data_IF_329960668663
#
_entry.id   IF_329960668663
#
_cell.length_a   1.000
_cell.length_b   1.000
_cell.length_c   1.000
_cell.angle_alpha   90.00
_cell.angle_beta   90.00
_cell.angle_gamma   90.00
#
_symmetry.space_group_name_H-M   'P 1'
#
loop_
_entity.id
_entity.type
_entity.pdbx_description
1 polymer ?
#
# COMPACT_ATOMS: atom_id res chain seq x y z
N UNK A 1 7.72 9.50 16.00
CA UNK A 1 8.05 9.65 17.24
C UNK A 1 8.64 10.16 18.10
N UNK A 2 9.88 11.17 18.09
CA UNK A 2 11.00 11.38 18.60
C UNK A 2 9.83 12.74 18.65
N UNK A 3 9.11 13.63 18.55
CA UNK A 3 8.41 15.00 18.42
C UNK A 3 7.23 14.38 19.45
N UNK A 4 6.76 13.29 19.32
CA UNK A 4 5.32 13.44 20.31
C UNK A 4 5.89 12.71 21.43
N UNK A 5 6.24 11.51 21.55
CA UNK A 5 6.57 10.89 22.20
C UNK A 5 8.16 10.70 23.38
N UNK A 6 8.87 11.77 22.57
CA UNK A 6 9.85 11.88 23.10
C UNK A 6 10.90 10.79 23.41
N UNK A 7 10.66 9.57 21.84
CA UNK A 7 11.58 8.54 21.93
C UNK A 7 13.34 9.52 21.57
N UNK A 8 14.08 8.80 22.02
CA UNK A 8 15.65 9.35 21.67
C UNK A 8 15.74 8.75 20.36
N UNK A 9 16.56 9.81 19.31
CA UNK A 9 16.76 8.94 17.95
C UNK A 9 17.62 7.69 18.07
N UNK A 10 18.13 7.42 18.80
CA UNK A 10 19.53 6.24 19.23
C UNK A 10 18.05 5.14 19.28
N UNK A 11 16.84 5.00 19.76
CA UNK A 11 16.02 4.36 20.03
C UNK A 11 14.74 4.23 19.25
N UNK A 12 14.86 5.08 17.86
CA UNK A 12 14.09 4.62 16.94
C UNK A 12 13.82 3.68 15.85
N UNK A 13 15.23 2.93 15.88
CA UNK A 13 15.41 1.70 14.96
C UNK A 13 14.74 0.64 15.85
N UNK A 14 14.56 0.23 16.89
CA UNK A 14 14.09 -0.62 17.95
C UNK A 14 12.33 -0.40 17.39
N UNK A 15 11.99 0.72 17.46
CA UNK A 15 10.83 0.89 16.82
C UNK A 15 9.79 0.85 15.40
N UNK A 16 11.17 1.25 14.82
CA UNK A 16 10.53 0.77 13.31
C UNK A 16 10.99 -1.00 13.13
N UNK A 17 11.37 -1.89 13.54
CA UNK A 17 11.92 -3.06 13.26
C UNK A 17 10.64 -4.23 13.36
N UNK A 18 9.55 -3.67 14.27
CA UNK A 18 8.14 -4.13 14.21
C UNK A 18 7.38 -3.93 12.78
N UNK A 19 7.63 -2.62 12.39
CA UNK A 19 7.00 -2.54 11.22
C UNK A 19 7.60 -2.88 10.11
N UNK A 20 9.24 -3.24 9.76
CA UNK A 20 9.61 -3.62 8.93
C UNK A 20 9.21 -5.25 8.87
N UNK A 21 9.06 -6.05 10.10
CA UNK A 21 8.38 -7.42 9.92
C UNK A 21 7.12 -7.46 9.68
N UNK A 22 6.39 -6.42 10.17
CA UNK A 22 4.82 -6.33 9.07
C UNK A 22 4.97 -6.35 7.80
N UNK A 23 5.85 -5.32 7.15
CA UNK A 23 6.23 -5.26 5.30
C UNK A 23 5.93 -6.68 4.65
N UNK A 24 7.27 -7.55 5.80
CA UNK A 24 7.44 -8.46 4.77
C UNK A 24 6.65 -9.42 5.05
N UNK A 25 6.48 -10.08 6.19
CA UNK A 25 5.20 -11.03 6.41
C UNK A 25 3.86 -10.47 5.87
N UNK A 26 3.61 -9.99 5.70
CA UNK A 26 1.93 -9.21 4.81
C UNK A 26 2.21 -10.52 3.92
N UNK A 27 3.16 -9.74 2.79
CA UNK A 27 3.48 -10.71 1.04
C UNK A 27 3.47 -11.75 1.05
N UNK A 28 4.17 -12.58 2.31
CA UNK A 28 4.66 -13.78 2.50
C UNK A 28 3.84 -14.89 3.28
N UNK A 29 2.50 -14.22 3.96
CA UNK A 29 1.47 -14.90 4.43
C UNK A 29 -0.04 -14.87 3.84
N UNK A 30 -0.10 -13.41 3.40
CA UNK A 30 -1.23 -13.58 2.96
C UNK A 30 -1.25 -14.34 0.81
N UNK A 31 0.12 -13.77 0.47
CA UNK A 31 0.55 -14.17 -0.91
C UNK A 31 -0.45 -15.19 -1.96
N UNK A 32 -0.36 -16.45 -0.67
CA UNK A 32 -1.71 -17.79 -1.63
C UNK A 32 -3.25 -17.19 -1.58
N UNK A 33 -3.17 -16.57 -0.59
CA UNK A 33 -4.74 -15.95 -0.91
C UNK A 33 -4.97 -15.01 -2.02
N UNK A 34 -4.24 -14.50 -2.46
CA UNK A 34 -4.23 -13.61 -3.91
C UNK A 34 -4.66 -14.95 -4.77
N UNK A 35 -3.87 -15.67 -4.88
CA UNK A 35 -4.01 -16.65 -6.07
C UNK A 35 -5.14 -17.69 -6.14
N UNK A 36 -5.69 -17.83 -4.39
CA UNK A 36 -6.73 -18.55 -4.48
C UNK A 36 -8.32 -18.14 -4.60
N UNK A 37 -8.27 -16.90 -3.56
CA UNK A 37 -9.43 -16.15 -3.28
C UNK A 37 -10.20 -15.15 -4.34
N UNK A 38 -8.71 -14.98 -5.28
CA UNK A 38 -8.65 -13.91 -6.45
C UNK A 38 -7.91 -12.29 -6.05
N UNK A 39 -7.56 -12.06 -6.80
CA UNK A 39 -6.58 -10.18 -7.16
C UNK A 39 -7.07 -9.03 -6.55
N UNK A 40 -8.26 -9.44 -7.50
CA UNK A 40 -9.05 -8.14 -7.66
C UNK A 40 -9.52 -7.89 -5.98
N UNK A 41 -10.05 -9.34 -4.95
CA UNK A 41 -10.81 -9.25 -4.14
C UNK A 41 -9.87 -8.85 -2.69
N UNK A 42 -9.07 -9.47 -3.02
CA UNK A 42 -7.80 -9.40 -1.59
C UNK A 42 -6.73 -7.96 -2.16
N UNK A 43 -6.63 -8.00 -3.02
CA UNK A 43 -5.71 -6.34 -3.31
C UNK A 43 -7.11 -5.05 -2.79
N UNK A 44 -8.48 -5.19 -2.95
CA UNK A 44 -9.12 -4.14 -2.34
C UNK A 44 -9.49 -4.14 -0.92
N UNK A 45 -9.73 -5.56 -0.36
CA UNK A 45 -9.68 -5.73 1.30
C UNK A 45 -8.60 -5.74 1.76
N UNK A 46 -7.44 -6.05 1.23
CA UNK A 46 -6.44 -5.41 2.11
C UNK A 46 -5.94 -4.05 1.99
N UNK A 47 -6.36 -3.14 0.85
CA UNK A 47 -6.22 -1.90 1.16
C UNK A 47 -7.51 -1.14 1.87
N UNK A 48 -8.80 -1.41 1.56
CA UNK A 48 -9.59 -1.55 2.43
C UNK A 48 -9.27 -1.39 4.51
N UNK A 49 -8.83 -2.45 4.59
CA UNK A 49 -9.01 -2.83 5.70
C UNK A 49 -7.68 -1.93 6.47
N UNK A 50 -6.68 -1.65 5.45
CA UNK A 50 -5.43 -1.15 5.85
C UNK A 50 -5.46 0.70 5.93
N UNK A 51 -6.79 1.39 5.22
CA UNK A 51 -7.04 2.48 4.62
C UNK A 51 -7.80 2.73 5.91
N UNK A 52 -9.16 2.04 6.37
CA UNK A 52 -9.81 1.90 7.66
C UNK A 52 -8.91 1.94 8.98
N UNK A 53 -7.75 1.14 8.62
CA UNK A 53 -7.15 1.29 10.42
C UNK A 53 -6.17 2.50 10.73
N UNK A 54 -5.84 2.68 9.30
CA UNK A 54 -4.94 3.77 9.10
C UNK A 54 -5.49 5.24 9.15
N UNK A 55 -6.89 5.23 9.23
CA UNK A 55 -7.92 6.41 9.58
C UNK A 55 -8.15 6.11 11.04
N UNK A 56 -9.01 5.02 11.73
CA UNK A 56 -8.45 4.63 12.86
C UNK A 56 -7.39 5.18 13.54
N UNK A 57 -6.34 4.72 13.11
CA UNK A 57 -5.22 4.89 13.95
C UNK A 57 -4.98 6.39 13.91
N UNK A 58 -4.79 7.17 13.10
CA UNK A 58 -4.59 8.30 13.07
C UNK A 58 -6.05 9.22 13.94
N UNK A 59 -6.69 9.20 14.17
CA UNK A 59 -7.84 10.12 15.07
C UNK A 59 -7.64 9.43 16.35
N UNK A 60 -7.16 8.10 16.99
CA UNK A 60 -6.36 7.71 18.31
C UNK A 60 -5.32 9.04 18.66
N UNK A 61 -4.14 8.62 17.68
CA UNK A 61 -2.89 9.44 17.57
C UNK A 61 -3.81 10.92 17.75
N UNK A 62 -4.41 11.73 17.19
CA UNK A 62 -5.32 12.83 17.29
C UNK A 62 -5.61 13.10 19.05
N UNK A 63 -6.41 12.46 19.26
CA UNK A 63 -6.84 12.40 20.76
C UNK A 63 -5.76 12.24 21.63
N UNK A 64 -4.58 11.73 21.62
CA UNK A 64 -3.46 11.10 22.38
C UNK A 64 -3.70 10.11 23.28
N UNK A 65 -4.21 9.11 22.65
CA UNK A 65 -4.58 7.84 23.27
C UNK A 65 -3.47 6.77 23.10
N UNK A 66 -2.67 7.12 21.61
CA UNK A 66 -1.76 6.09 21.67
C UNK A 66 -0.30 6.48 22.10
N UNK A 67 0.23 5.02 22.58
CA UNK A 67 2.12 5.48 23.41
C UNK A 67 2.44 5.16 22.06
N UNK A 68 4.29 5.22 22.03
CA UNK A 68 4.99 4.83 21.06
C UNK A 68 3.98 3.93 20.69
N UNK A 69 4.51 2.82 21.53
CA UNK A 69 4.59 1.29 21.14
C UNK A 69 3.10 0.76 20.46
N UNK A 70 2.35 1.32 21.16
CA UNK A 70 0.72 0.70 20.40
C UNK A 70 0.24 1.59 19.10
N UNK A 71 1.44 2.74 18.95
CA UNK A 71 1.66 3.21 17.36
C UNK A 71 2.19 2.51 16.86
N UNK A 72 3.54 2.33 16.84
CA UNK A 72 4.13 1.33 16.39
C UNK A 72 3.69 -0.05 16.06
N UNK A 73 2.62 -0.75 16.75
CA UNK A 73 2.06 -1.83 16.80
C UNK A 73 0.46 -1.84 15.67
N UNK A 74 0.14 -0.75 15.71
CA UNK A 74 -0.81 -0.20 14.70
C UNK A 74 -0.02 -0.26 13.43
N UNK A 75 1.05 0.75 13.38
CA UNK A 75 1.72 0.82 12.22
C UNK A 75 2.15 -0.87 11.32
N UNK A 76 2.69 -1.70 12.60
CA UNK A 76 2.89 -2.99 11.94
C UNK A 76 1.76 -3.88 11.37
N UNK A 77 0.42 -3.99 11.79
CA UNK A 77 -0.63 -4.26 11.16
C UNK A 77 -1.06 -3.80 9.99
N UNK A 78 -1.13 -2.55 10.18
CA UNK A 78 -1.57 -1.65 8.66
C UNK A 78 -0.54 -2.30 7.45
N UNK A 79 0.92 -2.07 7.85
CA UNK A 79 1.89 -2.30 7.05
C UNK A 79 1.77 -3.67 6.57
N UNK A 80 1.17 -4.74 7.40
CA UNK A 80 1.18 -5.76 6.97
C UNK A 80 0.12 -6.35 5.87
N UNK A 81 -1.04 -5.78 6.33
CA UNK A 81 -2.14 -5.62 5.08
C UNK A 81 -1.75 -4.57 4.05
N UNK A 82 -0.99 -3.47 3.77
CA UNK A 82 -0.81 -2.76 3.17
C UNK A 82 0.11 -3.02 1.62
N UNK A 83 1.01 -3.67 2.80
CA UNK A 83 2.45 -4.30 1.99
C UNK A 83 1.84 -5.92 0.45
N UNK A 84 0.98 -6.39 1.02
CA UNK A 84 0.61 -7.59 0.55
C UNK A 84 -0.28 -6.85 -0.88
N UNK A 85 -1.37 -5.85 -0.50
CA UNK A 85 -2.30 -5.45 -1.78
C UNK A 85 -1.36 -4.24 -2.49
N UNK A 86 -0.07 -3.60 -2.14
CA UNK A 86 1.00 -3.08 -3.40
C UNK A 86 1.85 -4.74 -3.55
N UNK A 87 2.09 -5.30 -3.46
CA UNK A 87 2.69 -6.48 -3.82
C UNK A 87 2.28 -6.98 -5.13
N UNK A 88 0.74 -7.42 -5.11
CA UNK A 88 0.06 -7.83 -6.01
C UNK A 88 -0.44 -6.55 -6.58
N UNK A 89 -0.73 -5.67 -6.34
CA UNK A 89 -0.89 -4.61 -7.38
C UNK A 89 0.29 -4.67 -8.82
N UNK A 90 1.59 -4.79 -8.45
CA UNK A 90 2.85 -4.75 -9.37
C UNK A 90 2.54 -5.80 -9.88
N UNK A 91 2.42 -7.20 -9.86
CA UNK A 91 1.91 -8.50 -10.17
C UNK A 91 0.95 -8.18 -11.23
N UNK A 92 -0.19 -7.36 -11.00
CA UNK A 92 -1.21 -7.71 -12.09
C UNK A 92 -0.95 -6.60 -12.66
N UNK A 93 -0.69 -5.41 -12.73
CA UNK A 93 0.39 -4.42 -13.49
C UNK A 93 1.20 -5.34 -15.16
N UNK A 94 2.27 -6.40 -14.00
CA UNK A 94 2.91 -7.20 -15.20
C UNK A 94 2.21 -8.14 -15.94
N UNK A 95 0.68 -8.55 -15.20
CA UNK A 95 0.28 -9.19 -16.14
C UNK A 95 -1.01 -8.80 -17.73
N UNK A 96 -1.28 -7.52 -16.90
CA UNK A 96 -2.07 -7.13 -17.90
C UNK A 96 -1.79 -6.39 -19.13
N UNK A 97 -0.43 -6.22 -19.74
CA UNK A 97 0.08 -6.09 -20.49
C UNK A 97 0.50 -6.89 -21.24
N UNK A 98 0.95 -6.70 -22.46
CA UNK A 98 1.84 -7.78 -23.75
C UNK A 98 3.05 -7.39 -23.23
N UNK A 99 3.74 -8.60 -23.48
CA UNK A 99 4.80 -8.88 -23.43
C UNK A 99 6.32 -7.94 -23.68
N UNK A 100 5.76 -7.06 -25.03
CA UNK A 100 6.26 -6.72 -26.09
C UNK A 100 6.40 -5.07 -25.28
N UNK A 101 5.35 -4.36 -24.35
CA UNK A 101 4.61 -3.16 -23.60
C UNK A 101 4.89 -3.35 -21.89
N UNK A 102 5.10 -4.32 -21.51
CA UNK A 102 4.97 -4.83 -20.48
C UNK A 102 6.51 -4.15 -19.04
N UNK A 103 7.46 -4.56 -19.61
CA UNK A 103 8.41 -3.52 -18.85
C UNK A 103 8.76 -2.11 -19.11
N UNK A 104 7.67 -1.49 -19.83
CA UNK A 104 7.94 -0.10 -20.01
C UNK A 104 6.63 0.35 -18.82
N UNK A 105 5.45 -0.20 -19.39
CA UNK A 105 4.68 -0.15 -18.35
C UNK A 105 4.58 -0.30 -16.78
N UNK A 106 5.21 -1.30 -16.03
CA UNK A 106 5.92 -1.67 -14.60
C UNK A 106 6.48 -0.29 -14.20
N UNK A 107 7.87 -0.20 -15.68
CA UNK A 107 8.26 1.29 -15.34
C UNK A 107 7.72 1.96 -15.01
N UNK A 108 6.46 2.68 -15.66
CA UNK A 108 5.83 4.20 -15.69
C UNK A 108 5.19 4.13 -14.31
N UNK A 109 4.02 2.86 -13.73
CA UNK A 109 3.64 2.30 -12.63
C UNK A 109 4.21 3.13 -11.45
N UNK A 110 5.70 2.47 -11.65
CA UNK A 110 6.51 2.30 -10.49
C UNK A 110 7.34 4.07 -10.10
N UNK A 111 7.08 4.68 -11.65
CA UNK A 111 7.79 6.08 -11.24
C UNK A 111 7.12 6.89 -11.07
N UNK A 112 5.61 6.60 -11.26
CA UNK A 112 4.82 7.49 -10.64
C UNK A 112 4.23 7.24 -9.08
N UNK A 113 4.28 5.97 -9.12
CA UNK A 113 4.33 5.55 -7.60
C UNK A 113 4.93 6.35 -6.55
N UNK A 114 6.28 5.93 -6.88
CA UNK A 114 7.68 6.50 -6.27
C UNK A 114 7.46 7.84 -5.89
N UNK A 115 7.06 8.49 -7.30
CA UNK A 115 7.20 9.98 -7.10
C UNK A 115 6.14 10.57 -6.35
N UNK A 116 4.65 10.09 -6.48
CA UNK A 116 3.72 10.57 -5.72
C UNK A 116 4.30 10.31 -3.60
N UNK A 117 4.36 8.55 -3.78
CA UNK A 117 4.25 8.05 -2.46
C UNK A 117 6.04 8.34 -2.17
N UNK A 118 7.13 8.31 -2.74
CA UNK A 118 8.42 8.13 -2.22
C UNK A 118 8.89 9.72 -1.91
N UNK A 119 8.49 10.88 -2.75
CA UNK A 119 8.81 12.29 -3.13
C UNK A 119 7.78 13.16 -2.24
N UNK A 120 6.64 13.11 -2.54
CA UNK A 120 5.48 13.77 -2.14
C UNK A 120 5.40 13.64 -0.62
N UNK A 121 4.84 12.36 -0.64
CA UNK A 121 4.72 11.71 1.14
C UNK A 121 5.46 12.62 2.26
N UNK A 122 7.08 12.21 1.89
CA UNK A 122 7.85 12.72 3.73
C UNK A 122 8.02 14.56 3.03
N UNK A 123 7.31 15.04 1.62
CA UNK A 123 6.92 16.44 2.11
C UNK A 123 6.01 16.87 2.59
N UNK A 124 4.76 16.16 2.39
CA UNK A 124 4.01 16.55 2.61
C UNK A 124 3.82 16.07 4.46
N UNK A 125 4.40 15.23 5.01
CA UNK A 125 4.13 14.64 6.30
C UNK A 125 5.34 15.48 7.16
N UNK A 126 6.27 15.66 6.35
CA UNK A 126 7.54 16.30 6.94
C UNK A 126 7.14 18.00 7.66
N UNK A 127 6.19 18.92 6.56
CA UNK A 127 5.64 19.74 6.72
C UNK A 127 4.14 19.84 7.89
N UNK A 128 3.52 18.63 7.94
CA UNK A 128 2.59 18.53 8.88
C UNK A 128 3.57 17.94 10.89
N UNK A 129 4.34 17.45 10.66
CA UNK A 129 5.49 16.85 11.43
C UNK A 129 5.89 18.41 12.20
N UNK A 130 6.44 19.39 11.57
CA UNK A 130 7.21 20.38 11.75
C UNK A 130 5.66 21.43 12.40
N UNK A 131 4.18 21.21 11.98
CA UNK A 131 3.82 22.00 13.05
C UNK A 131 3.23 21.62 14.32
N UNK A 132 4.06 20.47 14.76
CA UNK A 132 3.93 20.29 16.19
C UNK A 132 2.54 19.65 16.86
N UNK A 133 1.52 20.17 15.65
CA UNK A 133 0.23 19.82 16.02
C UNK A 133 -0.48 18.15 15.67
N UNK A 134 -1.02 17.44 16.89
CA UNK A 134 -1.86 16.18 16.57
C UNK A 134 -2.77 16.08 15.39
N UNK A 135 -3.19 17.25 15.33
CA UNK A 135 -4.91 17.65 14.30
C UNK A 135 -4.24 17.92 13.33
N UNK A 136 -2.93 18.36 13.24
CA UNK A 136 -2.69 18.51 11.52
C UNK A 136 -1.63 17.07 10.76
N UNK A 137 -1.43 16.02 11.71
CA UNK A 137 -0.61 15.36 11.90
C UNK A 137 -2.06 13.81 11.88
N UNK A 138 -3.39 14.35 12.07
CA UNK A 138 -4.36 13.45 11.57
C UNK A 138 -4.62 13.67 10.47
N UNK A 139 -4.87 15.20 9.55
CA UNK A 139 -5.13 15.13 8.13
C UNK A 139 -4.39 14.62 7.57
N UNK A 140 -2.88 14.15 7.02
CA UNK A 140 -2.24 13.32 6.97
C UNK A 140 -2.20 11.52 6.90
N UNK A 141 -2.89 11.28 8.05
CA UNK A 141 -3.55 9.80 8.38
C UNK A 141 -5.25 9.68 7.66
N UNK A 142 -5.80 10.49 7.41
CA UNK A 142 -7.31 10.93 6.60
C UNK A 142 -6.01 10.73 4.62
N UNK A 143 -5.78 11.36 4.74
CA UNK A 143 -5.08 11.65 3.33
C UNK A 143 -4.76 10.55 2.77
N UNK A 144 -3.96 9.75 3.76
CA UNK A 144 -3.33 8.86 3.11
C UNK A 144 -4.53 7.28 3.39
N UNK A 145 -4.88 6.83 4.23
CA UNK A 145 -6.47 6.61 4.70
C UNK A 145 -7.24 6.58 3.53
N UNK A 146 -7.56 7.71 2.98
CA UNK A 146 -8.73 8.08 1.83
C UNK A 146 -8.09 7.32 0.47
N UNK A 147 -6.73 7.91 0.24
CA UNK A 147 -6.27 7.09 -1.01
C UNK A 147 -6.24 5.45 -0.67
N UNK A 148 -6.06 4.75 0.39
CA UNK A 148 -5.80 3.43 0.43
C UNK A 148 -7.26 2.84 0.23
N UNK A 149 -8.10 3.76 0.76
CA UNK A 149 -9.74 3.39 0.38
C UNK A 149 -10.26 3.77 -1.41
N UNK A 150 -9.96 4.98 -1.70
CA UNK A 150 -10.25 4.92 -3.01
C UNK A 150 -9.29 4.43 -3.84
N UNK A 151 -8.27 3.61 -3.30
CA UNK A 151 -7.79 2.44 -4.49
C UNK A 151 -8.53 1.30 -4.32
N UNK A 152 -9.14 0.52 -3.27
CA UNK A 152 -9.53 -0.15 -2.74
C UNK A 152 -11.07 -0.15 -3.50
N UNK A 153 -11.91 0.80 -3.83
CA UNK A 153 -12.96 1.01 -4.46
C UNK A 153 -12.67 1.10 -6.38
N UNK A 154 -11.55 1.46 -6.24
CA UNK A 154 -11.20 1.86 -7.73
C UNK A 154 -10.96 0.24 -8.13
N UNK A 155 -10.04 -0.74 -7.50
CA UNK A 155 -9.61 -2.10 -7.62
C UNK A 155 -11.11 -2.83 -7.45
N UNK A 156 -11.91 -2.63 -6.33
CA UNK A 156 -13.24 -3.21 -6.50
C UNK A 156 -14.54 -2.83 -8.25
N UNK A 157 -14.31 -1.68 -8.16
CA UNK A 157 -14.72 -1.64 -9.55
C UNK A 157 -14.20 -1.69 -11.08
N UNK A 158 -13.16 -1.50 -11.22
CA UNK A 158 -12.39 -1.93 -11.88
C UNK A 158 -11.36 -2.69 -12.28
N UNK A 159 -10.80 -3.24 -11.39
CA UNK A 159 -9.47 -4.24 -11.35
C UNK A 159 -10.01 -5.62 -12.13
N UNK A 160 -9.00 -6.26 -12.62
CA UNK A 160 -8.76 -6.87 -13.35
C UNK A 160 -8.77 -8.46 -12.87
N UNK A 161 -9.90 -9.76 -12.89
CA UNK A 161 -9.63 -11.01 -12.30
C UNK A 161 -8.28 -12.03 -13.20
N UNK A 162 -7.13 -11.53 -13.03
CA UNK A 162 -6.12 -12.56 -14.02
C UNK A 162 -5.25 -13.45 -13.20
N UNK A 163 -5.79 -13.72 -12.11
CA UNK A 163 -5.81 -15.20 -11.46
C UNK A 163 -5.68 -15.98 -12.36
N UNK A 164 -4.80 -16.97 -12.32
CA UNK A 164 -4.85 -18.60 -12.49
C UNK A 164 -5.03 -18.72 -13.94
N UNK A 165 -5.21 -17.31 -14.99
CA UNK A 165 -5.45 -17.54 -16.17
C UNK A 165 -4.05 -17.49 -16.96
N UNK A 166 -3.28 -18.10 -18.34
CA UNK A 166 -2.26 -17.92 -19.28
C UNK A 166 -2.46 -16.26 -19.55
N UNK A 167 -1.29 -15.73 -19.47
CA UNK A 167 -0.84 -14.56 -19.65
C UNK A 167 -0.90 -14.26 -21.50
N UNK A 168 -1.12 -14.95 -21.92
CA UNK A 168 -1.45 -14.76 -23.50
C UNK A 168 -3.07 -14.41 -23.76
N UNK A 169 -4.27 -15.02 -22.51
CA UNK A 169 -5.44 -14.76 -22.40
C UNK A 169 -5.84 -13.46 -21.65
N UNK A 170 -4.99 -13.07 -20.57
CA UNK A 170 -5.43 -11.75 -20.38
C UNK A 170 -4.53 -10.71 -21.21
N UNK A 171 -3.28 -10.64 -21.65
CA UNK A 171 -2.84 -9.81 -22.46
C UNK A 171 -2.28 -10.47 -23.58
N UNK A 172 -2.72 -10.73 -24.84
CA UNK A 172 -2.21 -11.19 -25.60
C UNK A 172 -1.11 -10.47 -26.65
N UNK A 173 -0.15 -11.16 -27.30
CA UNK A 173 1.09 -10.42 -27.38
C UNK A 173 0.31 -9.63 -28.87
N UNK A 174 0.97 -8.33 -29.11
CA UNK A 174 0.71 -7.54 -29.97
C UNK A 174 0.81 -7.92 -31.51
N UNK A 175 1.79 -8.88 -31.51
CA UNK A 175 2.90 -9.11 -32.84
C UNK A 175 1.90 -10.43 -33.69
N UNK A 176 0.49 -10.89 -32.46
CA UNK A 176 -0.46 -12.01 -33.05
C UNK A 176 -1.54 -11.17 -33.87
N UNK A 177 -1.77 -11.23 -34.99
CA UNK A 177 -2.75 -11.03 -35.87
C UNK A 177 -4.34 -11.40 -35.56
N UNK A 178 -5.21 -10.57 -35.61
CA UNK A 178 -6.77 -10.62 -35.22
C UNK A 178 -7.12 -12.11 -35.70
N UNK A 179 -6.93 -12.59 -36.63
CA UNK A 179 -7.31 -13.53 -37.08
C UNK A 179 -6.71 -14.99 -36.65
N UNK A 180 -5.85 -14.87 -35.42
CA UNK A 180 -4.78 -15.80 -34.75
C UNK A 180 -5.79 -16.24 -33.49
N UNK A 181 -6.64 -15.53 -33.12
CA UNK A 181 -7.19 -15.29 -31.63
C UNK A 181 -8.69 -16.16 -31.37
#
# INVERSE_FOLDING_TARGET
LTKFYGIAPAAIGWFILPFALGNVSGPLILGPLFDTLGRKVMISATYGLAGALLCVTGWLFAQGMLTAQTQTIAWTVIFFFASAGASAAYLTVGELFPLEVRAVTISLFYAFGTLLGGVAGPAVFGALIETGKRGQIFNGYLLGGGLMLLAAVVELWLGVAAERKALEEVAPPLSLAPDDL
#
